data_IF_761403356502
#
_entry.id   IF_761403356502
#
_cell.length_a   1.000
_cell.length_b   1.000
_cell.length_c   1.000
_cell.angle_alpha   90.00
_cell.angle_beta   90.00
_cell.angle_gamma   90.00
#
_symmetry.space_group_name_H-M   'P 1'
#
loop_
_entity.id
_entity.type
_entity.pdbx_description
1 polymer ?
#
# COMPACT_ATOMS: atom_id res chain seq x y z
N UNK A 1 27.41 70.63 14.09
CA UNK A 1 27.51 70.21 12.29
C UNK A 1 28.33 68.66 12.57
N UNK A 2 27.36 67.76 12.94
CA UNK A 2 28.39 66.24 13.35
C UNK A 2 26.98 65.72 12.92
N UNK A 3 27.89 65.00 11.36
CA UNK A 3 26.82 64.06 10.17
C UNK A 3 26.49 62.84 11.03
N UNK A 4 24.70 62.37 10.79
CA UNK A 4 24.12 61.38 10.90
C UNK A 4 25.06 60.14 10.39
N UNK A 5 25.50 59.12 11.04
CA UNK A 5 26.30 57.79 10.40
C UNK A 5 24.85 57.45 9.93
N UNK A 6 24.73 57.73 8.40
CA UNK A 6 23.50 57.01 7.78
C UNK A 6 24.14 55.28 7.55
N UNK A 7 23.07 54.64 8.63
CA UNK A 7 23.76 53.39 8.81
C UNK A 7 23.38 52.50 7.10
N UNK A 8 24.63 51.83 6.61
CA UNK A 8 24.50 50.85 5.39
C UNK A 8 23.34 49.97 5.91
N UNK A 9 22.20 50.22 5.14
CA UNK A 9 21.33 49.62 4.86
C UNK A 9 21.59 48.25 4.39
N UNK A 10 22.19 47.33 4.69
CA UNK A 10 22.74 46.02 4.65
C UNK A 10 21.38 45.31 4.06
N UNK A 11 21.33 45.17 2.69
CA UNK A 11 19.93 44.72 1.96
C UNK A 11 20.28 43.30 2.27
N UNK A 12 19.47 43.37 2.63
CA UNK A 12 18.62 41.69 3.51
C UNK A 12 18.34 40.92 2.08
N UNK A 13 18.82 39.63 1.96
CA UNK A 13 18.81 39.04 1.22
C UNK A 13 17.46 38.35 0.45
N UNK A 14 16.89 38.86 -0.52
CA UNK A 14 15.42 38.37 -0.90
C UNK A 14 15.39 36.69 -1.65
N UNK A 15 14.30 36.15 -1.45
CA UNK A 15 13.83 34.72 -2.16
C UNK A 15 14.21 35.12 -3.68
N UNK A 16 14.76 34.29 -4.19
CA UNK A 16 14.51 34.59 -5.93
C UNK A 16 13.49 33.98 -6.32
N UNK A 17 12.71 33.26 -5.82
CA UNK A 17 11.28 32.76 -6.04
C UNK A 17 10.37 33.94 -5.37
N UNK A 18 10.78 34.69 -4.66
CA UNK A 18 9.94 35.78 -3.71
C UNK A 18 10.47 37.02 -3.70
N UNK A 19 10.70 37.61 -4.73
CA UNK A 19 11.41 38.87 -4.72
C UNK A 19 10.75 40.04 -3.82
N UNK A 20 9.70 39.87 -2.90
CA UNK A 20 9.27 40.99 -2.07
C UNK A 20 9.30 39.94 -0.86
N UNK A 21 10.07 38.73 -0.25
CA UNK A 21 10.13 38.52 0.66
C UNK A 21 11.63 38.47 1.08
N UNK A 22 12.07 38.82 2.20
CA UNK A 22 13.13 38.33 2.88
C UNK A 22 13.92 37.02 2.87
N UNK A 23 14.71 37.08 3.00
CA UNK A 23 15.44 35.16 2.99
C UNK A 23 15.24 35.13 4.56
N UNK A 24 14.59 33.99 5.29
CA UNK A 24 15.04 33.32 6.59
C UNK A 24 16.00 32.68 6.76
N UNK A 25 16.58 31.97 6.19
CA UNK A 25 17.90 31.30 5.50
C UNK A 25 18.35 31.22 4.14
N UNK A 26 19.65 30.15 3.87
CA UNK A 26 19.99 29.83 3.23
C UNK A 26 19.87 28.06 2.84
N UNK A 27 19.69 27.77 1.49
CA UNK A 27 19.20 26.27 1.33
C UNK A 27 20.62 25.47 1.20
N UNK A 28 20.69 24.68 2.50
CA UNK A 28 21.98 23.72 2.79
C UNK A 28 22.07 22.67 1.64
N UNK A 29 21.90 22.46 0.69
CA UNK A 29 21.80 21.90 -0.74
C UNK A 29 22.72 22.58 -1.48
N UNK A 30 21.95 23.68 -2.16
CA UNK A 30 22.17 24.88 -3.26
C UNK A 30 22.55 26.46 -3.05
N UNK A 31 22.73 26.44 -1.53
CA UNK A 31 22.90 27.73 -1.21
C UNK A 31 22.20 28.86 -1.70
N UNK A 32 21.44 28.55 -2.14
CA UNK A 32 20.02 29.49 -2.60
C UNK A 32 19.23 30.20 -1.58
N UNK A 33 19.22 31.55 -1.29
CA UNK A 33 18.46 32.21 -0.68
C UNK A 33 16.62 31.73 -0.15
N UNK A 34 16.47 31.51 0.46
CA UNK A 34 14.79 31.02 0.79
C UNK A 34 13.87 31.70 1.93
N UNK A 35 12.61 32.11 1.65
CA UNK A 35 11.73 32.89 2.29
C UNK A 35 11.08 31.80 3.60
N UNK A 36 10.27 32.25 4.34
CA UNK A 36 9.64 31.34 5.28
C UNK A 36 9.04 30.18 4.65
N UNK A 37 8.19 30.80 3.59
CA UNK A 37 7.44 30.00 2.91
C UNK A 37 7.50 29.01 1.86
N UNK A 38 9.35 29.70 1.57
CA UNK A 38 9.62 28.68 0.62
C UNK A 38 10.89 27.30 1.06
N UNK A 39 10.90 27.70 2.49
CA UNK A 39 11.49 26.98 3.30
C UNK A 39 10.35 25.49 3.29
N UNK A 40 11.52 24.32 3.21
CA UNK A 40 10.73 22.99 4.00
C UNK A 40 11.82 22.40 4.98
N UNK A 41 11.04 20.96 5.58
CA UNK A 41 12.03 20.53 6.55
C UNK A 41 13.53 19.74 6.21
N UNK A 42 14.43 20.53 7.16
CA UNK A 42 15.78 19.90 6.88
C UNK A 42 16.56 21.58 6.10
N UNK A 43 16.37 22.41 5.98
CA UNK A 43 16.63 23.21 5.71
C UNK A 43 16.47 23.66 4.45
N UNK A 44 15.82 22.84 3.35
CA UNK A 44 15.86 23.12 1.87
C UNK A 44 14.97 23.88 1.73
N UNK A 45 15.95 24.32 0.21
CA UNK A 45 14.09 25.22 -1.05
C UNK A 45 13.09 24.12 -1.62
N UNK A 46 12.59 24.90 -1.61
CA UNK A 46 11.58 24.30 -2.43
C UNK A 46 11.95 23.06 -3.85
N UNK A 47 12.52 23.93 -4.88
CA UNK A 47 13.15 23.16 -5.34
C UNK A 47 14.14 21.89 -5.37
N UNK A 48 14.55 21.96 -4.57
CA UNK A 48 15.75 20.94 -3.55
C UNK A 48 14.53 19.66 -3.55
N UNK A 49 13.76 20.26 -2.14
CA UNK A 49 12.83 19.18 -1.97
C UNK A 49 12.24 18.91 -3.34
N UNK A 50 11.75 19.10 -4.21
CA UNK A 50 11.07 18.67 -5.09
C UNK A 50 12.20 17.69 -6.19
N UNK A 51 13.16 17.50 -6.33
CA UNK A 51 14.35 17.31 -6.86
C UNK A 51 14.62 15.89 -5.94
N UNK A 52 14.83 15.77 -4.23
CA UNK A 52 15.12 14.97 -3.68
C UNK A 52 13.93 14.06 -3.76
N UNK A 53 12.58 14.61 -3.71
CA UNK A 53 11.37 13.72 -3.99
C UNK A 53 11.04 13.35 -4.93
N UNK A 54 11.47 13.74 -6.44
CA UNK A 54 11.41 12.93 -8.07
C UNK A 54 12.43 11.96 -7.94
N UNK A 55 13.61 11.96 -7.02
CA UNK A 55 15.05 11.14 -7.39
C UNK A 55 14.41 9.88 -6.70
N UNK A 56 13.34 9.74 -5.93
CA UNK A 56 12.96 8.52 -5.53
C UNK A 56 12.31 7.75 -6.27
N UNK A 57 12.78 6.62 -6.84
CA UNK A 57 11.99 5.61 -7.76
C UNK A 57 10.22 5.56 -7.74
N UNK A 58 9.95 5.52 -8.50
CA UNK A 58 8.01 5.27 -8.41
C UNK A 58 7.87 4.21 -8.47
N UNK A 59 6.81 3.68 -7.84
CA UNK A 59 5.78 2.39 -7.23
C UNK A 59 5.45 2.25 -8.30
N UNK A 60 5.13 2.25 -10.05
CA UNK A 60 4.10 1.46 -11.14
C UNK A 60 4.92 0.20 -11.05
N UNK A 61 5.95 -0.26 -11.10
CA UNK A 61 6.25 -1.60 -11.83
C UNK A 61 5.95 -2.21 -10.04
N UNK A 62 6.04 -2.26 -9.32
CA UNK A 62 5.75 -2.71 -8.47
C UNK A 62 4.09 -3.47 -8.06
N UNK A 63 3.14 -1.91 -7.94
CA UNK A 63 2.25 -2.39 -7.95
C UNK A 63 1.55 -3.23 -9.26
N UNK A 64 2.13 -3.06 -10.20
CA UNK A 64 1.77 -3.63 -11.38
C UNK A 64 1.90 -5.64 -11.15
N UNK A 65 3.12 -5.61 -10.67
CA UNK A 65 4.02 -6.77 -10.20
C UNK A 65 2.89 -7.50 -8.99
N UNK A 66 2.96 -6.95 -8.28
CA UNK A 66 1.22 -7.12 -7.45
C UNK A 66 0.24 -7.24 -7.64
N UNK A 67 -0.38 -6.62 -8.43
CA UNK A 67 -2.06 -6.96 -9.03
C UNK A 67 -1.55 -8.00 -10.20
N UNK A 68 -0.75 -8.67 -11.03
CA UNK A 68 -0.79 -9.59 -11.55
C UNK A 68 -0.63 -11.11 -10.72
N UNK A 69 0.93 -10.95 -9.58
CA UNK A 69 0.45 -12.00 -8.64
C UNK A 69 -0.82 -12.66 -8.06
N UNK A 70 -1.69 -11.11 -7.52
CA UNK A 70 -2.53 -11.50 -6.95
C UNK A 70 -3.70 -11.62 -7.70
N UNK A 71 -3.89 -11.53 -9.16
CA UNK A 71 -5.02 -11.79 -10.03
C UNK A 71 -4.52 -13.44 -10.23
N UNK A 72 -3.01 -13.85 -10.73
CA UNK A 72 -2.88 -15.34 -11.03
C UNK A 72 -3.19 -15.88 -9.81
N UNK A 73 -2.96 -15.42 -8.56
CA UNK A 73 -3.32 -16.61 -7.57
C UNK A 73 -5.24 -16.31 -7.49
N UNK A 74 -5.75 -15.29 -7.42
CA UNK A 74 -7.38 -15.61 -7.38
C UNK A 74 -7.96 -16.53 -8.99
N UNK A 75 -6.92 -16.70 -9.90
CA UNK A 75 -7.47 -17.42 -10.41
C UNK A 75 -6.82 -19.10 -10.68
N UNK A 76 -5.71 -19.11 -9.54
CA UNK A 76 -5.54 -20.86 -9.56
C UNK A 76 -6.60 -21.05 -8.52
N UNK A 77 -6.72 -20.44 -7.35
CA UNK A 77 -7.65 -20.65 -6.62
C UNK A 77 -9.25 -20.94 -6.88
N UNK A 78 -9.87 -20.35 -7.70
CA UNK A 78 -10.59 -20.40 -8.40
C UNK A 78 -10.87 -21.24 -9.28
N UNK A 79 -9.91 -22.15 -9.78
CA UNK A 79 -9.76 -23.93 -10.25
C UNK A 79 -10.29 -24.73 -9.33
N UNK A 80 -10.58 -24.34 -8.19
CA UNK A 80 -10.68 -25.57 -7.62
C UNK A 80 -11.75 -25.56 -6.79
N UNK A 81 -12.79 -23.97 -7.68
CA UNK A 81 -14.46 -24.10 -6.86
C UNK A 81 -15.28 -24.99 -7.95
N UNK A 82 -14.76 -25.34 -9.19
CA UNK A 82 -15.90 -26.99 -9.98
C UNK A 82 -15.42 -28.31 -8.77
N UNK A 83 -14.27 -28.11 -8.18
CA UNK A 83 -13.99 -29.27 -7.70
C UNK A 83 -14.99 -29.32 -6.55
N UNK A 84 -14.75 -28.37 -5.76
CA UNK A 84 -15.37 -28.16 -4.39
C UNK A 84 -16.45 -28.33 -4.80
N UNK A 85 -17.57 -28.03 -5.34
CA UNK A 85 -19.05 -28.22 -5.90
C UNK A 85 -19.19 -29.42 -6.42
N UNK A 86 -18.36 -30.20 -7.00
CA UNK A 86 -18.76 -31.28 -7.62
C UNK A 86 -18.65 -32.40 -6.43
N UNK A 87 -18.18 -32.27 -5.52
CA UNK A 87 -17.66 -33.03 -4.36
C UNK A 87 -19.43 -32.56 -2.98
N UNK A 88 -19.36 -31.38 -3.08
CA UNK A 88 -20.76 -31.16 -2.17
C UNK A 88 -21.94 -31.60 -3.00
N UNK A 89 -22.37 -31.50 -4.26
CA UNK A 89 -22.89 -31.02 -4.90
C UNK A 89 -23.36 -32.69 -6.12
N UNK A 90 -22.48 -33.20 -6.33
CA UNK A 90 -22.50 -34.02 -7.60
C UNK A 90 -22.70 -35.25 -6.90
N UNK A 91 -23.52 -36.57 -7.84
CA UNK A 91 -24.33 -37.49 -8.00
C UNK A 91 -23.13 -38.73 -6.97
N UNK A 92 -24.19 -39.45 -6.11
CA UNK A 92 -22.87 -40.08 -5.32
C UNK A 92 -22.64 -41.67 -5.94
N UNK A 93 -21.21 -42.14 -6.30
CA UNK A 93 -20.80 -42.88 -6.82
C UNK A 93 -19.90 -43.33 -8.10
N UNK A 94 -19.38 -41.52 -8.19
CA UNK A 94 -18.80 -41.20 -9.45
C UNK A 94 -17.44 -40.66 -9.35
N UNK A 95 -16.97 -40.83 -8.32
CA UNK A 95 -15.39 -39.62 -7.69
C UNK A 95 -14.58 -40.97 -7.55
N UNK A 96 -13.70 -40.70 -7.72
CA UNK A 96 -12.26 -42.15 -6.95
C UNK A 96 -12.06 -40.43 -5.94
N UNK A 97 -11.63 -40.64 -4.76
CA UNK A 97 -12.16 -39.42 -3.63
C UNK A 97 -9.99 -39.58 -3.15
N UNK A 98 -9.11 -40.72 -4.14
CA UNK A 98 -8.24 -40.23 -3.88
C UNK A 98 -7.38 -39.78 -4.51
N UNK A 99 -7.86 -39.78 -5.80
CA UNK A 99 -7.62 -38.77 -7.21
C UNK A 99 -7.80 -37.60 -6.40
N UNK A 100 -9.05 -37.40 -6.32
CA UNK A 100 -9.38 -35.88 -5.88
C UNK A 100 -8.79 -35.43 -4.95
N UNK A 101 -8.44 -36.11 -3.89
CA UNK A 101 -7.61 -35.60 -2.59
C UNK A 101 -6.01 -35.26 -3.07
N UNK A 102 -5.74 -36.15 -4.22
CA UNK A 102 -4.19 -35.95 -4.40
C UNK A 102 -3.96 -34.62 -5.69
N UNK A 103 -5.25 -34.22 -6.00
CA UNK A 103 -5.44 -33.14 -7.15
C UNK A 103 -5.60 -31.76 -6.44
N UNK A 104 -6.62 -31.78 -5.46
CA UNK A 104 -7.20 -30.46 -4.13
C UNK A 104 -5.57 -30.42 -3.64
N UNK A 105 -4.62 -31.17 -2.66
CA UNK A 105 -3.43 -30.93 -2.16
C UNK A 105 -2.20 -30.78 -3.04
N UNK A 106 -2.29 -30.67 -4.28
CA UNK A 106 -1.18 -30.44 -5.52
C UNK A 106 -1.07 -28.38 -6.17
N UNK A 107 -3.24 -28.37 -6.12
CA UNK A 107 -3.52 -27.29 -6.56
C UNK A 107 -3.48 -26.14 -5.28
N UNK A 108 -3.51 -26.84 -4.25
CA UNK A 108 -3.29 -26.07 -2.59
C UNK A 108 -2.02 -25.69 -2.79
N UNK A 109 -1.07 -26.58 -2.77
CA UNK A 109 0.86 -26.44 -3.10
C UNK A 109 1.02 -25.38 -3.66
N UNK A 110 0.50 -25.61 -5.32
CA UNK A 110 0.74 -24.56 -6.12
C UNK A 110 -0.28 -22.89 -5.71
N UNK A 111 -1.24 -22.91 -5.19
CA UNK A 111 -1.57 -21.58 -4.76
C UNK A 111 -0.84 -20.94 -3.29
N UNK A 112 -0.39 -22.17 -2.39
CA UNK A 112 0.04 -21.44 -1.71
C UNK A 112 1.56 -20.90 -2.19
N UNK A 113 2.46 -20.90 -3.08
CA UNK A 113 3.56 -20.61 -3.29
C UNK A 113 3.33 -19.47 -4.43
N UNK A 114 1.74 -19.30 -4.91
CA UNK A 114 1.50 -17.91 -5.27
C UNK A 114 0.78 -17.43 -4.92
N UNK A 115 0.91 -17.12 -3.10
CA UNK A 115 0.46 -16.62 -2.51
C UNK A 115 1.07 -15.95 -1.55
N UNK A 116 2.36 -16.63 -1.55
CA UNK A 116 3.79 -16.29 -0.95
C UNK A 116 4.22 -15.22 -1.55
N UNK A 117 4.47 -15.84 -3.73
CA UNK A 117 4.79 -14.60 -3.96
C UNK A 117 3.87 -13.58 -4.39
N UNK A 118 2.63 -13.22 -4.39
CA UNK A 118 1.62 -12.07 -4.19
C UNK A 118 2.03 -11.56 -2.86
N UNK A 119 2.17 -11.62 -1.47
CA UNK A 119 2.54 -11.17 -0.31
C UNK A 119 3.95 -10.47 -0.63
N UNK A 120 4.81 -10.95 -1.40
CA UNK A 120 5.82 -10.60 -1.16
C UNK A 120 5.85 -9.17 -2.51
N UNK A 121 5.73 -9.51 -3.38
CA UNK A 121 5.22 -8.27 -4.23
C UNK A 121 4.36 -6.96 -3.23
N UNK A 122 3.71 -7.16 -2.90
CA UNK A 122 2.72 -6.43 -2.42
C UNK A 122 3.12 -5.75 -1.42
N UNK A 123 4.51 -6.59 -0.12
CA UNK A 123 4.94 -5.70 0.73
C UNK A 123 6.30 -4.99 -0.10
N UNK A 124 6.75 -5.43 -0.80
CA UNK A 124 7.86 -4.24 -1.48
C UNK A 124 7.10 -3.42 -2.53
N UNK A 125 5.92 -3.44 -2.92
CA UNK A 125 5.23 -2.31 -3.31
C UNK A 125 4.72 -1.24 -1.98
N UNK A 126 4.94 -1.70 -0.68
CA UNK A 126 4.14 -1.13 0.31
C UNK A 126 5.24 -0.27 1.21
N UNK A 127 6.55 -1.21 1.05
CA UNK A 127 7.90 -0.48 1.67
C UNK A 127 8.00 0.54 0.40
N UNK A 128 7.93 0.86 -0.90
CA UNK A 128 8.22 1.28 -1.91
C UNK A 128 7.21 3.05 -1.44
N UNK A 129 5.73 2.65 -1.23
CA UNK A 129 5.11 3.83 -0.86
C UNK A 129 5.22 4.43 -0.25
N UNK A 130 5.66 3.99 1.26
CA UNK A 130 5.97 4.39 2.65
C UNK A 130 7.27 5.40 2.22
N UNK A 131 8.32 4.36 1.54
CA UNK A 131 9.31 5.68 1.08
C UNK A 131 8.91 6.70 0.59
N UNK A 132 8.42 6.49 -0.62
CA UNK A 132 7.83 7.56 -1.03
C UNK A 132 7.11 8.88 -0.31
N UNK A 133 6.09 8.83 0.29
CA UNK A 133 5.59 9.46 1.30
C UNK A 133 6.58 10.11 2.37
N UNK A 134 7.32 9.31 2.89
CA UNK A 134 8.17 9.89 3.70
C UNK A 134 9.20 10.86 2.86
N UNK A 135 9.58 10.89 1.65
CA UNK A 135 10.51 11.20 0.61
C UNK A 135 9.83 13.12 0.23
N UNK A 136 8.34 13.14 0.48
CA UNK A 136 7.54 14.05 0.06
C UNK A 136 6.88 14.79 1.58
N UNK A 137 8.14 14.27 2.93
CA UNK A 137 7.39 15.09 3.95
C UNK A 137 6.20 14.70 4.22
N UNK A 138 6.10 13.50 3.81
CA UNK A 138 4.56 13.32 4.79
C UNK A 138 4.94 12.03 5.75
N UNK A 139 4.66 12.24 6.97
CA UNK A 139 5.15 11.37 7.74
C UNK A 139 3.75 10.52 8.17
N UNK A 140 3.76 9.20 7.93
CA UNK A 140 2.75 7.86 8.35
C UNK A 140 3.04 7.33 9.91
N UNK A 141 3.64 7.89 10.59
CA UNK A 141 3.75 7.51 12.05
C UNK A 141 4.68 6.07 11.66
N UNK A 142 5.16 5.83 10.60
CA UNK A 142 6.18 4.27 10.56
C UNK A 142 7.08 4.06 9.43
N UNK A 143 8.36 3.88 9.27
CA UNK A 143 9.25 3.67 8.34
C UNK A 143 9.00 2.67 7.54
N UNK A 144 9.78 2.64 5.75
CA UNK A 144 9.61 1.59 5.30
C UNK A 144 9.68 0.15 6.01
N UNK A 145 10.61 0.30 6.80
CA UNK A 145 10.95 -1.26 6.70
C UNK A 145 10.16 -2.06 7.92
N UNK A 146 10.06 -1.15 9.01
CA UNK A 146 8.77 -1.00 9.83
C UNK A 146 7.70 -1.87 9.38
N UNK A 147 7.22 -0.95 8.20
CA UNK A 147 5.54 -1.07 7.11
C UNK A 147 6.03 -2.47 7.16
N UNK A 148 6.81 -3.27 6.92
CA UNK A 148 7.29 -4.80 6.10
C UNK A 148 7.23 -5.61 7.46
N UNK A 149 8.15 -5.52 8.35
CA UNK A 149 8.50 -6.18 9.69
C UNK A 149 6.95 -6.68 10.26
N UNK A 150 6.09 -5.40 10.72
CA UNK A 150 4.84 -5.93 11.14
C UNK A 150 3.86 -7.18 10.49
N UNK A 151 4.17 -7.45 9.33
CA UNK A 151 3.31 -8.42 9.26
C UNK A 151 4.31 -10.34 9.34
N UNK A 152 5.05 -9.93 10.09
CA UNK A 152 6.10 -11.53 10.65
C UNK A 152 5.94 -11.46 12.14
N UNK A 153 5.57 -10.49 13.03
CA UNK A 153 4.86 -10.36 14.44
C UNK A 153 3.39 -10.62 14.27
N UNK A 154 3.36 -12.07 15.08
CA UNK A 154 2.35 -12.30 15.24
C UNK A 154 1.16 -11.58 15.61
N UNK A 155 0.95 -10.73 16.93
CA UNK A 155 -0.20 -9.59 16.98
C UNK A 155 -0.28 -8.56 16.33
N UNK A 156 0.99 -7.93 15.60
CA UNK A 156 0.54 -6.83 15.22
C UNK A 156 0.35 -7.22 13.77
N UNK A 157 0.29 -8.04 13.37
CA UNK A 157 -0.10 -8.68 11.71
C UNK A 157 -1.50 -9.14 11.92
N UNK A 158 -2.15 -8.81 12.60
CA UNK A 158 -3.25 -8.57 12.87
C UNK A 158 -4.40 -7.32 12.98
N UNK A 159 -3.51 -6.12 12.77
CA UNK A 159 -3.56 -4.83 13.35
C UNK A 159 -2.95 -3.43 12.22
N UNK A 160 -1.83 -3.92 12.50
CA UNK A 160 -0.65 -2.65 12.10
C UNK A 160 -0.85 -2.42 10.55
N UNK A 161 -1.01 -3.59 9.65
CA UNK A 161 -1.20 -3.65 8.02
C UNK A 161 -2.37 -2.94 7.79
N UNK A 162 -3.45 -3.00 8.46
CA UNK A 162 -4.39 -2.28 7.78
C UNK A 162 -4.40 -0.57 8.45
N UNK A 163 -4.19 -0.11 9.90
CA UNK A 163 -3.25 1.36 10.19
C UNK A 163 -2.70 1.90 9.03
N UNK A 164 -1.49 1.10 8.84
CA UNK A 164 -0.64 1.50 7.82
C UNK A 164 -1.06 1.75 6.52
N UNK A 165 -1.79 0.81 5.70
CA UNK A 165 -2.65 1.19 4.78
C UNK A 165 -3.68 1.99 4.32
N UNK A 166 -4.41 1.85 5.63
CA UNK A 166 -5.03 3.42 6.15
C UNK A 166 -4.28 4.77 6.16
N UNK A 167 -3.65 4.53 6.58
CA UNK A 167 -2.33 6.02 6.67
C UNK A 167 -2.47 6.77 5.80
N UNK A 168 -1.69 5.24 4.82
CA UNK A 168 -1.39 5.79 3.12
C UNK A 168 -2.83 6.50 2.83
N UNK A 169 -3.68 5.73 2.67
CA UNK A 169 -5.02 5.75 2.03
C UNK A 169 -5.42 7.78 1.99
N UNK A 170 -5.42 7.90 3.54
CA UNK A 170 -5.62 9.37 4.09
C UNK A 170 -4.40 10.31 3.55
N UNK A 171 -3.38 10.02 3.78
CA UNK A 171 -2.04 10.73 3.33
C UNK A 171 -2.13 11.25 2.23
N UNK A 172 -2.73 10.52 0.76
CA UNK A 172 -2.10 10.25 -0.47
C UNK A 172 -4.00 10.83 -1.02
N UNK A 173 -4.59 11.20 -0.37
CA UNK A 173 -6.28 11.86 -0.58
C UNK A 173 -7.21 10.81 -1.14
N UNK A 174 -7.40 9.67 -0.74
CA UNK A 174 -8.19 8.59 -0.83
C UNK A 174 -9.22 8.46 0.32
N UNK A 175 -9.37 10.02 0.72
CA UNK A 175 -10.62 9.65 1.84
C UNK A 175 -12.01 8.94 1.53
N UNK A 176 -12.20 8.63 0.38
CA UNK A 176 -13.30 7.32 -0.20
C UNK A 176 -12.61 6.41 0.53
N UNK A 177 -11.76 5.89 0.28
CA UNK A 177 -11.15 4.57 0.65
C UNK A 177 -11.24 4.62 2.09
N UNK A 178 -10.30 4.93 2.72
CA UNK A 178 -9.86 5.53 4.39
C UNK A 178 -11.68 5.52 4.66
N UNK A 179 -12.83 5.91 3.95
CA UNK A 179 -14.03 6.12 4.46
C UNK A 179 -14.85 4.64 3.83
N UNK A 180 -14.56 4.41 3.07
CA UNK A 180 -15.35 3.09 2.20
C UNK A 180 -15.24 1.42 2.93
N UNK A 181 -16.09 0.84 2.19
CA UNK A 181 -16.47 -0.74 2.08
C UNK A 181 -15.17 -1.38 1.82
N UNK A 182 -14.34 -1.59 1.04
CA UNK A 182 -13.13 -2.30 0.23
C UNK A 182 -12.00 -2.30 1.28
N UNK A 183 -11.85 -1.52 2.21
CA UNK A 183 -10.47 -1.60 3.07
C UNK A 183 -10.71 -2.39 4.20
N UNK A 184 -12.03 -2.18 4.80
CA UNK A 184 -13.09 -2.81 6.02
C UNK A 184 -12.83 -4.21 5.38
N UNK A 185 -13.55 -4.26 4.55
CA UNK A 185 -14.26 -5.48 3.64
C UNK A 185 -12.70 -6.35 3.59
N UNK A 186 -12.15 -6.01 3.06
CA UNK A 186 -10.25 -6.75 2.25
C UNK A 186 -9.98 -6.69 3.43
N UNK A 187 -9.66 -6.42 4.88
CA UNK A 187 -9.25 -6.69 6.33
C UNK A 187 -10.03 -7.98 6.57
N UNK A 188 -10.91 -7.90 7.11
CA UNK A 188 -12.00 -8.57 7.33
C UNK A 188 -12.12 -10.14 6.75
N UNK A 189 -12.24 -10.07 5.53
CA UNK A 189 -12.18 -10.91 4.50
C UNK A 189 -10.53 -11.99 4.73
N UNK A 190 -9.71 -10.97 4.68
CA UNK A 190 -8.11 -11.48 5.01
C UNK A 190 -8.32 -12.50 6.62
N UNK A 191 -8.74 -11.67 7.22
CA UNK A 191 -8.67 -12.30 8.68
C UNK A 191 -9.80 -13.88 8.40
N UNK A 192 -10.82 -13.60 8.02
CA UNK A 192 -11.51 -14.39 7.89
C UNK A 192 -11.54 -15.80 7.24
N UNK A 193 -10.27 -15.16 5.73
CA UNK A 193 -9.95 -16.34 5.14
C UNK A 193 -8.82 -16.95 5.68
N UNK A 194 -8.16 -16.69 6.23
CA UNK A 194 -7.11 -17.08 7.12
C UNK A 194 -7.21 -18.45 8.50
N UNK A 195 -8.80 -17.55 9.31
CA UNK A 195 -9.26 -18.56 9.90
C UNK A 195 -10.45 -20.01 9.04
N UNK A 196 -10.79 -19.68 8.48
CA UNK A 196 -11.40 -21.00 7.77
C UNK A 196 -10.12 -21.52 7.03
N UNK A 197 -9.26 -21.29 6.62
CA UNK A 197 -8.25 -22.25 6.53
C UNK A 197 -7.94 -22.99 6.66
N UNK A 198 -7.31 -22.42 8.50
CA UNK A 198 -6.96 -23.09 9.42
C UNK A 198 -8.06 -24.41 9.85
N UNK A 199 -9.19 -23.94 9.42
CA UNK A 199 -10.64 -25.00 10.20
C UNK A 199 -10.18 -26.25 8.65
N UNK A 200 -10.44 -25.91 7.83
CA UNK A 200 -10.15 -26.62 6.60
C UNK A 200 -8.96 -27.65 6.74
N UNK A 201 -7.82 -27.24 7.19
CA UNK A 201 -6.42 -27.78 7.44
C UNK A 201 -6.74 -28.98 8.77
N UNK A 202 -7.33 -28.50 9.73
CA UNK A 202 -7.97 -29.16 11.04
C UNK A 202 -8.70 -30.70 10.71
N UNK A 203 -9.56 -30.48 9.72
CA UNK A 203 -10.60 -31.12 9.08
C UNK A 203 -9.82 -32.03 8.50
N UNK A 204 -9.58 -31.98 7.52
CA UNK A 204 -8.37 -32.77 6.48
C UNK A 204 -7.61 -33.59 7.41
N UNK A 205 -7.05 -32.91 8.54
CA UNK A 205 -5.80 -33.89 9.36
C UNK A 205 -6.80 -34.32 10.05
N UNK A 206 -7.97 -34.78 10.52
CA UNK A 206 -9.01 -35.38 11.59
C UNK A 206 -9.55 -36.28 10.46
N UNK A 207 -9.82 -36.20 9.44
CA UNK A 207 -10.66 -36.90 8.72
C UNK A 207 -9.26 -37.85 7.71
N UNK A 208 -8.09 -37.76 8.40
CA UNK A 208 -7.42 -39.07 7.80
C UNK A 208 -7.38 -39.73 9.30
N UNK A 209 -7.52 -39.34 10.52
CA UNK A 209 -7.40 -40.22 11.32
C UNK A 209 -8.79 -41.03 11.95
N UNK A 210 -9.90 -40.48 11.55
CA UNK A 210 -11.19 -40.79 12.31
C UNK A 210 -12.11 -41.29 11.07
N UNK A 211 -12.28 -42.73 10.73
CA UNK A 211 -13.34 -42.99 9.70
C UNK A 211 -14.67 -42.57 10.04
N UNK A 212 -15.39 -41.95 9.14
CA UNK A 212 -16.33 -41.08 9.21
C UNK A 212 -16.58 -39.24 9.53
N UNK A 213 -15.77 -38.92 9.27
CA UNK A 213 -15.90 -37.29 9.17
C UNK A 213 -16.50 -36.84 7.96
N UNK A 214 -17.20 -36.73 7.63
CA UNK A 214 -17.84 -36.06 6.19
C UNK A 214 -16.81 -35.07 5.54
N UNK A 215 -16.41 -35.91 4.57
CA UNK A 215 -15.46 -35.14 3.77
C UNK A 215 -16.19 -33.98 3.39
N UNK A 216 -17.41 -33.81 3.01
CA UNK A 216 -18.34 -32.67 2.31
C UNK A 216 -17.84 -31.27 3.55
N UNK A 217 -18.08 -31.88 4.61
CA UNK A 217 -17.51 -30.36 5.57
C UNK A 217 -16.70 -29.48 5.20
N UNK A 218 -15.73 -30.76 5.16
CA UNK A 218 -13.86 -29.95 4.43
C UNK A 218 -14.19 -29.10 3.04
N UNK A 219 -15.01 -29.73 2.27
CA UNK A 219 -14.77 -29.14 0.66
C UNK A 219 -15.88 -27.89 1.12
N UNK A 220 -16.84 -27.81 1.88
CA UNK A 220 -18.00 -26.68 2.16
C UNK A 220 -17.50 -25.37 2.39
N UNK A 221 -16.40 -25.73 3.83
CA UNK A 221 -15.56 -24.99 4.39
C UNK A 221 -14.34 -24.36 2.99
N UNK A 222 -13.71 -25.10 2.41
CA UNK A 222 -13.22 -24.95 1.00
C UNK A 222 -14.13 -23.76 0.22
N UNK A 223 -15.24 -23.73 0.12
CA UNK A 223 -15.61 -23.32 -1.06
C UNK A 223 -16.29 -21.64 -0.14
N UNK A 224 -16.29 -21.65 0.57
CA UNK A 224 -16.35 -20.46 2.16
C UNK A 224 -14.72 -19.31 1.93
N UNK A 225 -13.57 -20.55 1.81
CA UNK A 225 -12.43 -19.94 1.94
C UNK A 225 -11.99 -19.47 0.72
N UNK A 226 -12.31 -19.72 -0.39
CA UNK A 226 -12.45 -19.18 -1.94
C UNK A 226 -13.00 -18.31 -1.93
N UNK A 227 -14.46 -18.10 -1.78
CA UNK A 227 -15.41 -16.77 -2.06
C UNK A 227 -14.85 -15.60 -1.25
N UNK A 228 -13.89 -15.57 0.26
CA UNK A 228 -13.61 -14.69 0.86
C UNK A 228 -12.58 -14.65 0.46
N UNK A 229 -11.08 -15.35 -0.16
CA UNK A 229 -9.62 -15.09 -1.08
C UNK A 229 -10.19 -14.19 -2.27
N UNK A 230 -11.04 -14.96 -2.98
CA UNK A 230 -11.58 -13.90 -4.22
C UNK A 230 -12.04 -12.42 -4.10
N UNK A 231 -12.74 -12.09 -2.84
CA UNK A 231 -13.14 -10.77 -2.32
C UNK A 231 -12.40 -10.00 -1.82
N UNK A 232 -10.88 -10.92 -0.80
CA UNK A 232 -9.87 -10.07 -0.50
C UNK A 232 -8.81 -9.65 -1.47
N UNK A 233 -8.24 -10.61 -2.82
CA UNK A 233 -7.85 -10.24 -3.62
C UNK A 233 -8.62 -9.03 -4.59
N UNK A 234 -10.01 -9.07 -4.84
CA UNK A 234 -10.22 -7.57 -5.29
C UNK A 234 -10.32 -6.70 -4.73
N UNK A 235 -10.87 -6.63 -3.41
CA UNK A 235 -10.17 -5.41 -2.69
C UNK A 235 -8.94 -4.57 -2.89
N UNK A 236 -8.53 -5.75 -2.52
CA UNK A 236 -6.52 -5.34 -2.33
C UNK A 236 -6.25 -4.52 -3.50
N UNK A 237 -6.43 -5.51 -5.17
CA UNK A 237 -6.35 -4.68 -6.39
C UNK A 237 -6.86 -3.34 -6.50
N UNK A 238 -8.13 -3.05 -6.20
CA UNK A 238 -8.81 -1.78 -6.18
C UNK A 238 -8.11 -0.86 -4.95
N UNK A 239 -7.59 -1.63 -4.01
CA UNK A 239 -6.69 -0.63 -3.32
C UNK A 239 -5.20 -0.35 -4.00
N UNK A 240 -4.68 -1.28 -4.06
CA UNK A 240 -3.44 -0.45 -4.58
C UNK A 240 -3.59 0.54 -6.16
N UNK A 241 -4.84 -0.30 -6.96
CA UNK A 241 -4.84 0.77 -8.15
C UNK A 241 -5.07 2.28 -7.74
N UNK A 242 -6.10 2.75 -6.88
CA UNK A 242 -6.37 3.77 -6.29
C UNK A 242 -5.49 4.62 -5.70
N UNK A 243 -5.06 4.08 -5.15
CA UNK A 243 -3.18 4.42 -4.27
C UNK A 243 -1.75 4.79 -5.52
N UNK A 244 -2.14 3.31 -6.41
CA UNK A 244 -1.36 4.46 -7.07
C UNK A 244 -1.39 5.14 -8.19
N UNK A 245 -3.04 5.29 -8.37
CA UNK A 245 -3.58 6.29 -9.36
C UNK A 245 -3.04 8.21 -8.41
N UNK A 246 -3.19 7.70 -7.40
CA UNK A 246 -3.29 9.67 -6.48
C UNK A 246 -1.67 9.13 -6.47
N UNK A 247 -0.79 8.43 -6.05
CA UNK A 247 0.56 8.98 -6.52
C UNK A 247 1.20 9.43 -7.40
N UNK A 248 0.57 8.98 -8.76
CA UNK A 248 0.45 9.02 -10.22
C UNK A 248 0.33 10.60 -10.44
N UNK A 249 -0.66 11.00 -9.75
CA UNK A 249 -1.15 12.10 -9.87
C UNK A 249 -0.59 13.29 -9.05
N UNK A 250 0.07 12.70 -7.93
CA UNK A 250 0.52 13.84 -6.89
C UNK A 250 1.97 14.12 -7.93
N UNK A 251 3.06 12.73 -8.00
CA UNK A 251 3.91 12.89 -8.96
C UNK A 251 4.16 13.66 -10.08
N UNK A 252 2.57 13.71 -10.99
CA UNK A 252 2.86 14.54 -12.37
C UNK A 252 2.77 15.76 -11.74
N UNK A 253 1.94 16.34 -10.45
CA UNK A 253 1.90 17.48 -9.74
C UNK A 253 3.58 18.04 -9.90
N UNK A 254 4.13 17.11 -9.48
CA UNK A 254 5.95 18.05 -9.01
C UNK A 254 6.59 17.58 -10.43
N UNK A 255 6.38 17.01 -11.54
CA UNK A 255 6.70 16.83 -12.30
C UNK A 255 7.30 18.35 -13.25
N UNK A 256 5.55 18.87 -12.83
CA UNK A 256 4.96 20.27 -13.99
C UNK A 256 5.87 21.28 -13.77
N UNK A 257 6.49 22.07 -15.02
CA UNK A 257 6.86 23.44 -14.54
C UNK A 257 6.90 24.11 -13.73
N UNK A 258 7.56 24.93 -12.82
CA UNK A 258 7.13 25.70 -11.68
C UNK A 258 6.76 27.03 -12.05
N UNK A 259 5.23 26.82 -12.71
CA UNK A 259 5.27 28.45 -12.83
C UNK A 259 4.86 29.38 -11.57
N UNK A 260 5.58 30.42 -11.78
CA UNK A 260 5.94 31.33 -10.67
C UNK A 260 4.65 31.66 -10.11
N UNK A 261 4.17 31.29 -8.77
CA UNK A 261 3.27 31.81 -8.17
C UNK A 261 2.80 33.45 -8.25
N UNK A 262 1.78 34.10 -8.78
CA UNK A 262 1.77 35.38 -8.59
C UNK A 262 1.64 36.04 -7.21
N UNK A 263 2.37 37.08 -7.00
CA UNK A 263 2.07 37.93 -5.16
C UNK A 263 0.89 37.60 -4.80
N UNK A 264 -0.94 37.59 -5.48
CA UNK A 264 -1.74 37.07 -4.82
C UNK A 264 -2.02 35.87 -4.28
N UNK A 265 -1.08 34.91 -4.62
CA UNK A 265 -1.27 33.90 -4.48
C UNK A 265 -0.72 32.91 -3.01
N UNK A 266 -0.03 34.24 -2.36
CA UNK A 266 1.00 33.61 -1.42
C UNK A 266 0.64 34.28 -0.07
N UNK A 267 0.08 33.26 1.04
CA UNK A 267 -0.58 33.67 2.19
C UNK A 267 0.36 34.45 2.73
N UNK A 268 0.23 35.37 3.02
CA UNK A 268 0.16 36.83 3.71
C UNK A 268 0.87 36.65 4.82
N UNK A 269 2.00 36.47 5.31
CA UNK A 269 2.88 36.77 6.63
C UNK A 269 2.29 37.27 7.49
N UNK A 270 1.86 36.68 8.62
CA UNK A 270 1.30 37.29 9.64
C UNK A 270 2.31 37.36 10.84
#
# INVERSE_FOLDING_TARGET
MLNAVEGEVESQPMCPSHPAREAVRTCERCGRYVCSWCEREGGQCRECSRQAALAVPDSRVRARRATWALGISAAITALSLPLGLWVVFGPEGGVDLDAMRVLYARLGIVSGVMDIAAQVFFLMWLHRVVRQLKAWGQDIGTSPAWAVAFWFIPFASLVKPYQIVKAIAEQVGGTFLAASLPLSLWWGTNILARLLNRMEQQTFDKAGTIEGAPASAGYAIGLGTTLCSVVTVVCCIQILRVIQEQLDRRRAGMEAPYTPLTEEDAPVAE
#
